data_IF_444958761275
#
_entry.id   IF_444958761275
#
_cell.length_a   1.000
_cell.length_b   1.000
_cell.length_c   1.000
_cell.angle_alpha   90.00
_cell.angle_beta   90.00
_cell.angle_gamma   90.00
#
_symmetry.space_group_name_H-M   'P 1'
#
loop_
_entity.id
_entity.type
_entity.pdbx_description
1 polymer ?
#
# COMPACT_ATOMS: atom_id res chain seq x y z
N UNK A 1 -2.03 15.23 7.61
CA UNK A 1 -3.12 13.77 7.37
C UNK A 1 -2.16 13.23 5.88
N UNK A 2 -2.34 12.04 5.51
CA UNK A 2 -1.76 11.33 5.20
C UNK A 2 -2.81 10.65 4.09
N UNK A 3 -2.01 10.54 3.19
CA UNK A 3 -3.17 9.30 1.78
C UNK A 3 -2.41 7.61 2.11
N UNK A 4 -3.33 6.52 2.15
CA UNK A 4 -2.70 5.08 1.85
C UNK A 4 -3.74 5.07 0.94
N UNK A 5 -2.70 4.60 0.29
CA UNK A 5 -3.05 3.63 -1.51
C UNK A 5 -2.41 2.47 -1.60
N UNK A 6 -2.90 1.54 -1.90
CA UNK A 6 -3.02 0.31 -2.38
C UNK A 6 -3.04 -0.02 -4.10
N UNK A 7 -1.92 -0.80 -4.56
CA UNK A 7 -2.02 -0.67 -6.36
C UNK A 7 -1.22 -2.39 -6.36
N UNK A 8 -1.78 -2.89 -7.19
CA UNK A 8 -1.60 -4.39 -8.00
C UNK A 8 -0.91 -4.12 -9.12
N UNK A 9 0.15 -5.11 -9.03
CA UNK A 9 1.12 -4.94 -10.22
C UNK A 9 1.63 -6.61 -10.18
N UNK A 10 1.55 -6.80 -11.59
CA UNK A 10 2.67 -8.02 -11.74
C UNK A 10 3.98 -7.74 -11.75
N UNK A 11 5.01 -9.01 -11.05
CA UNK A 11 6.14 -8.19 -10.55
C UNK A 11 7.30 -8.86 -12.05
N UNK A 12 6.42 -10.31 -12.85
CA UNK A 12 7.21 -10.80 -14.08
C UNK A 12 6.44 -11.33 -15.22
N UNK A 13 6.43 -11.01 -15.86
CA UNK A 13 6.24 -11.40 -17.39
C UNK A 13 5.76 -12.87 -17.62
N UNK A 14 4.59 -13.46 -18.09
CA UNK A 14 3.85 -14.62 -18.49
C UNK A 14 3.33 -15.33 -17.06
N UNK A 15 3.59 -15.10 -16.07
CA UNK A 15 2.47 -15.50 -14.77
C UNK A 15 2.27 -14.71 -14.46
N UNK A 16 0.80 -15.46 -14.10
CA UNK A 16 -0.45 -15.23 -13.51
C UNK A 16 0.01 -14.69 -11.75
N UNK A 17 0.53 -13.62 -11.52
CA UNK A 17 1.09 -13.53 -10.09
C UNK A 17 0.96 -11.78 -9.63
N UNK A 18 -0.04 -11.33 -9.49
CA UNK A 18 -0.34 -10.22 -8.56
C UNK A 18 0.19 -9.44 -7.24
N UNK A 19 1.10 -8.88 -6.49
CA UNK A 19 1.42 -7.98 -5.83
C UNK A 19 0.59 -6.79 -5.47
N UNK A 20 0.36 -6.74 -3.92
CA UNK A 20 0.46 -5.20 -3.60
C UNK A 20 1.12 -4.35 -2.90
N UNK A 21 1.27 -3.47 -3.62
CA UNK A 21 2.46 -2.06 -3.12
C UNK A 21 1.45 -1.63 -1.82
N UNK A 22 1.51 -1.34 -0.55
CA UNK A 22 0.93 -0.23 0.31
C UNK A 22 1.74 0.60 0.71
N UNK A 23 0.98 2.06 -0.06
CA UNK A 23 1.86 3.54 -0.15
C UNK A 23 1.21 4.58 0.77
N UNK A 24 2.09 4.82 1.66
CA UNK A 24 1.51 6.48 2.08
C UNK A 24 2.15 7.50 1.25
N UNK A 25 1.20 8.65 1.07
CA UNK A 25 1.69 9.54 0.76
C UNK A 25 1.52 11.37 1.41
N UNK A 26 2.49 12.09 1.66
CA UNK A 26 1.95 13.46 1.98
C UNK A 26 1.40 14.04 1.59
N UNK A 27 -0.01 14.40 2.48
CA UNK A 27 -1.07 15.69 2.14
C UNK A 27 -0.94 16.66 1.65
N UNK A 28 0.30 17.02 2.37
CA UNK A 28 0.85 18.33 2.66
C UNK A 28 2.10 19.18 2.15
N UNK A 29 2.16 18.18 0.95
CA UNK A 29 2.88 18.43 0.13
C UNK A 29 1.95 18.95 -1.67
N UNK A 30 2.61 19.80 -2.66
CA UNK A 30 1.88 20.39 -3.77
C UNK A 30 1.57 19.25 -4.41
N UNK A 31 0.23 19.23 -4.77
CA UNK A 31 -0.35 17.54 -5.79
C UNK A 31 1.22 17.13 -6.81
N UNK A 32 1.25 18.25 -7.48
CA UNK A 32 2.40 17.81 -8.14
C UNK A 32 3.91 16.75 -7.58
N UNK A 33 3.86 16.65 -6.57
CA UNK A 33 4.92 16.35 -6.35
C UNK A 33 4.52 15.17 -4.69
N UNK A 34 3.29 14.52 -4.76
CA UNK A 34 2.87 14.07 -3.90
C UNK A 34 3.30 12.80 -4.15
N UNK A 35 2.80 11.94 -5.81
CA UNK A 35 2.88 10.60 -6.34
C UNK A 35 4.71 10.71 -6.82
N UNK A 36 5.17 11.51 -6.88
CA UNK A 36 6.92 11.11 -6.62
C UNK A 36 7.63 10.41 -6.18
N UNK A 37 8.59 9.36 -6.87
CA UNK A 37 9.25 7.88 -5.51
C UNK A 37 9.83 8.52 -4.51
N UNK A 38 10.43 9.99 -4.93
CA UNK A 38 11.03 10.33 -3.92
C UNK A 38 9.74 10.86 -2.13
N UNK A 39 9.07 11.01 -2.17
CA UNK A 39 7.76 11.29 -1.47
C UNK A 39 7.06 10.45 -1.23
N UNK A 40 6.94 9.18 -1.75
CA UNK A 40 6.04 8.00 -1.51
C UNK A 40 6.67 7.05 -0.59
N UNK A 41 5.94 6.64 0.63
CA UNK A 41 6.50 5.95 1.68
C UNK A 41 6.05 4.29 1.79
N UNK A 42 6.87 3.48 1.04
CA UNK A 42 6.21 1.91 0.97
C UNK A 42 5.68 1.67 2.43
N UNK A 43 5.06 1.01 2.79
CA UNK A 43 4.91 0.65 4.21
C UNK A 43 4.16 -0.84 4.50
N UNK A 44 3.83 -1.55 3.29
CA UNK A 44 4.20 -2.99 3.16
C UNK A 44 4.06 -3.67 1.61
N UNK A 45 3.96 -4.79 1.29
CA UNK A 45 3.92 -5.37 0.18
C UNK A 45 3.08 -6.25 0.46
N UNK A 46 1.63 -6.99 -0.34
CA UNK A 46 1.34 -7.95 -0.08
C UNK A 46 1.42 -8.89 -0.94
N UNK A 47 1.89 -10.07 -0.66
CA UNK A 47 2.06 -11.28 -1.74
C UNK A 47 1.08 -11.72 -2.18
N UNK A 48 1.49 -12.45 -3.30
CA UNK A 48 0.05 -12.97 -4.37
C UNK A 48 -0.13 -13.95 -4.02
N UNK A 49 -0.97 -14.96 -4.98
CA UNK A 49 -0.99 -14.96 -6.54
C UNK A 49 -2.09 -13.63 -6.82
N UNK A 50 -3.54 -13.27 -6.14
CA UNK A 50 -4.32 -12.37 -6.44
C UNK A 50 -4.41 -11.56 -5.59
N UNK A 51 -5.79 -11.00 -5.90
CA UNK A 51 -6.09 -9.80 -4.60
C UNK A 51 -6.64 -10.84 -3.57
N UNK A 52 -6.46 -9.91 -2.11
CA UNK A 52 -6.68 -10.74 -0.73
C UNK A 52 -8.41 -10.73 -0.65
N UNK A 53 -8.52 -11.51 -0.21
CA UNK A 53 -9.98 -11.67 0.50
C UNK A 53 -10.02 -10.52 1.69
N UNK A 54 -10.75 -9.86 2.18
CA UNK A 54 -11.38 -8.86 2.90
C UNK A 54 -11.01 -8.78 4.32
N UNK A 55 -10.51 -10.45 4.89
CA UNK A 55 -10.26 -10.85 6.29
C UNK A 55 -8.59 -10.75 5.82
N UNK A 56 -8.36 -11.33 4.63
CA UNK A 56 -6.56 -11.23 4.89
C UNK A 56 -6.17 -9.89 4.67
N UNK A 57 -7.08 -8.90 3.83
CA UNK A 57 -6.32 -7.53 4.18
C UNK A 57 -6.24 -6.56 4.97
N UNK A 58 -7.63 -6.95 6.01
CA UNK A 58 -8.11 -6.14 7.35
C UNK A 58 -6.53 -7.31 8.56
N UNK A 59 -6.66 -8.17 8.42
CA UNK A 59 -5.57 -8.99 9.17
C UNK A 59 -4.26 -8.00 9.05
N UNK A 60 -3.66 -7.64 7.59
CA UNK A 60 -2.58 -7.47 6.58
C UNK A 60 -2.29 -5.92 7.51
N UNK A 61 -3.44 -5.08 7.71
CA UNK A 61 -3.82 -3.75 7.89
C UNK A 61 -3.56 -3.68 9.38
N UNK A 62 -3.88 -4.51 9.88
CA UNK A 62 -4.23 -4.66 11.73
C UNK A 62 -3.18 -3.94 12.31
N UNK A 63 -1.92 -4.34 12.28
CA UNK A 63 -0.46 -3.46 12.65
C UNK A 63 -0.55 -2.27 12.57
N UNK A 64 -0.92 -1.69 11.25
CA UNK A 64 -0.83 -0.67 11.23
C UNK A 64 -1.66 0.57 11.66
N UNK A 65 -3.20 -0.01 11.83
CA UNK A 65 -4.34 0.62 12.51
C UNK A 65 -3.81 0.86 13.50
N UNK A 66 -3.63 -0.46 14.62
CA UNK A 66 -3.49 -0.08 15.92
C UNK A 66 -2.02 0.81 16.36
N UNK A 67 -0.58 0.88 15.39
CA UNK A 67 0.34 1.75 15.80
C UNK A 67 -0.57 3.08 15.48
N UNK A 68 -1.38 3.61 14.71
CA UNK A 68 -1.67 5.17 14.24
C UNK A 68 -3.05 5.68 14.99
N UNK A 69 -3.90 4.50 15.90
CA UNK A 69 -4.78 4.52 16.77
C UNK A 69 -4.81 4.38 18.45
N UNK A 70 -3.22 4.75 18.49
CA UNK A 70 -2.78 3.94 19.93
C UNK A 70 -2.87 5.86 20.57
N UNK A 71 -3.95 6.31 20.46
CA UNK A 71 -4.33 7.14 21.82
C UNK A 71 -4.46 6.55 23.03
#
# INVERSE_FOLDING_TARGET
>A
MVSLNVDWFQPSDGMHYSCGGVYLTINNLPRSSRMKVSNIILVGMIPGPGEPTDDQLQNFMRPMCHVLTCQ
#
